data_IF_316884151978
#
_entry.id   IF_316884151978
#
_cell.length_a   1.000
_cell.length_b   1.000
_cell.length_c   1.000
_cell.angle_alpha   90.00
_cell.angle_beta   90.00
_cell.angle_gamma   90.00
#
_symmetry.space_group_name_H-M   'P 1'
#
loop_
_entity.id
_entity.type
_entity.pdbx_description
1 polymer ?
#
# COMPACT_ATOMS: atom_id res chain seq x y z
N UNK A 1 16.66 9.86 -23.05
CA UNK A 1 15.70 10.02 -21.86
C UNK A 1 14.63 8.90 -22.27
N UNK A 2 14.80 8.08 -21.39
CA UNK A 2 13.76 7.29 -21.06
C UNK A 2 12.01 7.79 -20.03
N UNK A 3 10.89 7.51 -20.21
CA UNK A 3 9.99 8.38 -19.61
C UNK A 3 9.25 7.89 -18.21
N UNK A 4 9.13 8.47 -17.53
CA UNK A 4 8.87 8.45 -16.06
C UNK A 4 7.52 7.11 -16.21
N UNK A 5 7.70 6.75 -15.19
CA UNK A 5 6.52 5.62 -14.89
C UNK A 5 5.71 5.87 -13.66
N UNK A 6 4.72 6.23 -13.38
CA UNK A 6 3.82 6.30 -12.36
C UNK A 6 2.61 5.09 -11.84
N UNK A 7 3.11 4.14 -11.11
CA UNK A 7 2.19 3.24 -11.03
C UNK A 7 0.96 3.87 -9.74
N UNK A 8 0.09 3.91 -9.68
CA UNK A 8 -1.18 4.49 -8.80
C UNK A 8 -1.95 3.38 -8.26
N UNK A 9 -1.69 2.82 -7.17
CA UNK A 9 -2.99 1.76 -6.41
C UNK A 9 -3.35 1.95 -5.31
N UNK A 10 -4.78 1.60 -5.52
CA UNK A 10 -5.69 2.09 -4.45
C UNK A 10 -5.37 0.78 -3.59
N UNK A 11 -6.21 1.02 -2.39
CA UNK A 11 -6.57 -0.27 -1.46
C UNK A 11 -8.29 -0.01 -1.58
N UNK A 12 -8.90 -1.49 -1.61
CA UNK A 12 -10.32 -1.59 -1.50
C UNK A 12 -11.38 -0.45 -2.53
N UNK A 13 -11.12 -0.19 -3.56
CA UNK A 13 -11.43 0.23 -4.38
C UNK A 13 -12.34 -0.03 -5.26
N UNK A 14 -13.46 0.13 -4.80
CA UNK A 14 -14.96 -0.44 -6.12
C UNK A 14 -14.88 -0.15 -7.23
N UNK A 15 -14.77 -0.96 -8.29
CA UNK A 15 -14.63 -0.71 -10.03
C UNK A 15 -15.92 0.61 -10.31
N UNK A 16 -16.84 0.52 -9.41
CA UNK A 16 -18.48 1.34 -9.87
C UNK A 16 -18.30 2.86 -8.63
N UNK A 17 -16.83 3.11 -8.35
CA UNK A 17 -16.70 4.42 -6.87
C UNK A 17 -16.18 5.62 -7.86
N UNK A 18 -15.49 5.09 -9.34
CA UNK A 18 -15.14 6.17 -10.06
C UNK A 18 -16.33 6.70 -11.03
N UNK A 19 -16.04 8.17 -11.46
CA UNK A 19 -17.55 8.42 -11.87
C UNK A 19 -17.27 8.10 -13.78
N UNK A 20 -15.71 7.98 -13.95
CA UNK A 20 -15.73 7.29 -15.38
C UNK A 20 -16.12 5.83 -15.49
N UNK A 21 -16.64 4.75 -14.36
CA UNK A 21 -17.11 3.59 -14.15
C UNK A 21 -18.57 3.94 -13.72
N UNK A 22 -19.18 4.72 -14.16
CA UNK A 22 -20.59 4.90 -13.89
C UNK A 22 -21.17 5.28 -12.23
N UNK A 23 -20.36 5.71 -11.28
CA UNK A 23 -19.90 5.67 -9.92
C UNK A 23 -21.02 7.05 -9.98
N UNK A 24 -21.34 7.21 -8.98
CA UNK A 24 -22.41 8.55 -8.69
C UNK A 24 -22.22 9.07 -6.96
N UNK A 25 -21.60 8.51 -6.07
CA UNK A 25 -21.65 9.38 -4.75
C UNK A 25 -20.19 10.21 -4.44
N UNK A 26 -19.08 9.13 -4.80
CA UNK A 26 -17.73 9.95 -5.18
C UNK A 26 -17.56 10.94 -6.29
N UNK A 27 -16.99 11.73 -6.11
CA UNK A 27 -16.56 12.92 -6.84
C UNK A 27 -14.78 12.49 -7.26
N UNK A 28 -14.58 12.11 -8.51
CA UNK A 28 -13.57 11.55 -9.21
C UNK A 28 -13.17 12.64 -10.23
N UNK A 29 -12.95 13.74 -9.97
CA UNK A 29 -13.02 14.84 -11.37
C UNK A 29 -11.47 14.48 -12.23
N UNK A 30 -10.56 14.16 -11.07
CA UNK A 30 -9.74 14.29 -11.75
C UNK A 30 -8.91 12.76 -12.43
N UNK A 31 -9.61 11.51 -11.66
CA UNK A 31 -9.34 10.32 -12.23
C UNK A 31 -10.50 10.10 -13.36
N UNK A 32 -11.15 10.79 -13.72
CA UNK A 32 -12.09 10.81 -15.02
C UNK A 32 -11.85 11.50 -15.94
N UNK A 33 -11.12 12.52 -15.80
CA UNK A 33 -10.50 13.40 -16.81
C UNK A 33 -8.64 12.81 -17.19
N UNK A 34 -8.44 12.07 -16.79
CA UNK A 34 -7.55 11.16 -16.65
C UNK A 34 -8.31 10.06 -18.00
N UNK A 35 -8.92 9.32 -16.97
CA UNK A 35 -9.53 8.18 -18.08
C UNK A 35 -10.18 8.46 -19.17
N UNK A 36 -10.38 9.95 -19.76
CA UNK A 36 -10.69 10.33 -20.82
C UNK A 36 -9.61 11.06 -21.82
N UNK A 37 -8.68 11.13 -21.41
CA UNK A 37 -7.56 11.86 -22.08
C UNK A 37 -6.85 10.06 -22.20
N UNK A 38 -6.89 9.26 -21.42
CA UNK A 38 -5.70 8.21 -21.51
C UNK A 38 -6.83 6.42 -22.33
N UNK A 39 -6.67 5.35 -21.32
CA UNK A 39 -7.17 3.98 -21.67
C UNK A 39 -8.03 3.48 -20.29
N UNK A 40 -9.01 4.29 -20.56
CA UNK A 40 -9.81 3.40 -19.58
C UNK A 40 -10.15 1.34 -19.78
N UNK A 41 -9.62 0.71 -19.08
CA UNK A 41 -9.68 -0.98 -18.83
C UNK A 41 -11.19 -1.16 -18.26
N UNK A 42 -11.74 -1.35 -19.16
CA UNK A 42 -13.35 -1.96 -17.77
C UNK A 42 -13.18 -3.12 -17.51
N UNK A 43 -12.33 -4.01 -18.55
CA UNK A 43 -12.08 -5.42 -17.22
C UNK A 43 -10.74 -5.98 -17.22
N UNK A 44 -10.23 -4.96 -16.22
CA UNK A 44 -8.92 -5.32 -15.55
C UNK A 44 -9.32 -6.44 -14.38
N UNK A 45 -8.49 -7.15 -14.27
CA UNK A 45 -9.05 -8.07 -13.33
C UNK A 45 -7.63 -8.48 -12.57
N UNK A 46 -7.93 -8.69 -11.35
CA UNK A 46 -6.61 -8.72 -10.37
C UNK A 46 -6.31 -10.61 -10.01
N UNK A 47 -5.73 -10.73 -9.99
CA UNK A 47 -5.26 -11.96 -9.86
C UNK A 47 -5.69 -12.97 -8.35
N UNK A 48 -5.88 -11.93 -7.50
CA UNK A 48 -6.60 -11.77 -6.06
C UNK A 48 -6.87 -11.00 -5.46
N UNK A 49 -8.03 -11.34 -4.25
CA UNK A 49 -9.00 -10.49 -3.93
C UNK A 49 -8.49 -9.66 -2.29
N UNK A 50 -7.28 -10.14 -2.06
CA UNK A 50 -6.76 -10.22 -1.13
C UNK A 50 -5.31 -9.87 -0.90
N UNK A 51 -5.13 -8.81 -0.11
CA UNK A 51 -4.40 -7.11 -0.58
C UNK A 51 -2.52 -8.09 -0.57
N UNK A 52 -2.03 -9.46 -0.07
CA UNK A 52 -0.98 -9.66 -0.37
C UNK A 52 -0.60 -10.48 -1.39
N UNK A 53 -1.47 -11.49 -1.56
CA UNK A 53 -1.35 -11.81 -3.08
C UNK A 53 -1.57 -10.56 -3.98
N UNK A 54 -2.86 -10.24 -4.26
CA UNK A 54 -2.75 -9.30 -5.45
C UNK A 54 -1.52 -8.39 -5.37
N UNK A 55 -0.46 -8.19 -4.31
CA UNK A 55 0.33 -6.97 -4.73
C UNK A 55 1.41 -7.76 -4.90
N UNK A 56 1.42 -8.78 -4.34
CA UNK A 56 2.86 -9.74 -4.88
C UNK A 56 2.76 -9.70 -6.67
N UNK A 57 1.45 -10.33 -6.67
CA UNK A 57 1.36 -10.93 -8.13
C UNK A 57 1.31 -9.16 -9.00
N UNK A 58 1.12 -8.24 -8.54
CA UNK A 58 1.71 -6.92 -9.72
C UNK A 58 2.97 -6.56 -9.38
N UNK A 59 3.29 -7.02 -8.54
CA UNK A 59 5.20 -6.50 -8.56
C UNK A 59 6.05 -7.51 -9.46
N UNK A 60 5.50 -8.74 -9.29
CA UNK A 60 5.95 -9.72 -9.91
C UNK A 60 5.92 -10.11 -10.86
N UNK A 61 4.71 -9.60 -11.38
CA UNK A 61 3.98 -10.32 -12.92
C UNK A 61 3.56 -11.74 -12.75
N UNK A 62 3.65 -12.70 -11.68
CA UNK A 62 3.19 -13.55 -11.76
C UNK A 62 1.80 -14.37 -11.06
N UNK A 63 1.43 -15.46 -11.49
CA UNK A 63 0.44 -15.63 -10.39
C UNK A 63 0.51 -16.45 -9.09
N UNK A 64 -0.38 -16.47 -8.59
CA UNK A 64 -0.41 -16.68 -6.58
C UNK A 64 0.19 -17.81 -6.84
N UNK A 65 -0.17 -19.05 -7.64
CA UNK A 65 0.44 -20.47 -7.85
C UNK A 65 1.96 -20.16 -7.98
N UNK A 66 2.41 -19.88 -8.45
CA UNK A 66 3.94 -19.00 -8.80
C UNK A 66 5.04 -18.38 -7.99
N UNK A 67 4.32 -17.22 -7.20
CA UNK A 67 5.16 -16.64 -6.10
C UNK A 67 4.34 -17.11 -4.95
N UNK A 68 3.60 -18.22 -4.58
CA UNK A 68 3.08 -18.55 -3.71
C UNK A 68 2.19 -17.62 -2.73
N UNK A 69 2.96 -16.50 -2.84
CA UNK A 69 1.52 -15.85 -1.90
C UNK A 69 0.02 -15.80 -1.67
N UNK A 70 -0.61 -16.91 -1.14
CA UNK A 70 -2.16 -17.14 -1.40
C UNK A 70 -3.47 -16.89 -0.12
N UNK A 71 -2.75 -16.26 0.42
CA UNK A 71 -3.08 -15.32 1.37
C UNK A 71 -2.55 -14.73 2.32
N UNK A 72 -2.72 -13.41 3.28
CA UNK A 72 -2.50 -12.50 4.01
C UNK A 72 -1.56 -13.37 5.30
N UNK A 73 -0.58 -13.39 5.67
CA UNK A 73 0.40 -13.59 6.42
C UNK A 73 1.52 -14.64 6.06
N UNK A 74 1.20 -14.82 3.97
CA UNK A 74 2.41 -15.74 3.59
C UNK A 74 3.35 -14.52 2.88
N UNK A 75 3.97 -13.96 3.69
CA UNK A 75 5.35 -13.49 3.42
C UNK A 75 6.15 -13.70 1.58
N UNK A 76 6.12 -12.66 0.94
CA UNK A 76 6.81 -12.82 -0.68
C UNK A 76 8.35 -13.36 -0.31
N UNK A 77 8.74 -14.04 -1.10
CA UNK A 77 10.20 -14.62 -1.04
C UNK A 77 10.99 -13.12 -1.40
N UNK A 78 12.09 -13.20 -0.44
CA UNK A 78 13.08 -12.02 -0.73
C UNK A 78 13.43 -12.26 -2.06
N UNK A 79 13.81 -12.94 -2.62
CA UNK A 79 14.58 -13.59 -3.87
C UNK A 79 13.69 -13.32 -4.94
N UNK A 80 12.42 -12.84 -4.61
CA UNK A 80 11.51 -12.82 -6.18
C UNK A 80 11.79 -11.42 -7.19
N UNK A 81 12.38 -11.82 -7.96
CA UNK A 81 12.71 -10.46 -9.18
C UNK A 81 11.27 -9.67 -9.19
N UNK A 82 11.35 -9.05 -9.30
CA UNK A 82 10.31 -7.56 -9.36
C UNK A 82 10.64 -6.89 -11.00
N UNK A 83 9.39 -6.06 -10.79
CA UNK A 83 9.06 -5.05 -11.97
C UNK A 83 10.30 -4.01 -11.13
N UNK A 84 10.33 -3.69 -10.39
CA UNK A 84 11.31 -2.34 -9.68
C UNK A 84 13.19 -2.91 -9.95
N UNK A 85 13.19 -4.34 -9.53
CA UNK A 85 14.61 -4.91 -10.23
C UNK A 85 14.57 -4.73 -11.65
N UNK A 86 13.78 -4.94 -12.68
CA UNK A 86 14.13 -5.17 -13.98
C UNK A 86 14.36 -3.57 -14.65
N UNK A 87 13.35 -2.27 -13.71
CA UNK A 87 13.52 -1.21 -14.39
C UNK A 87 14.88 -0.65 -13.67
N UNK A 88 15.64 -0.98 -12.55
CA UNK A 88 16.65 -0.69 -12.57
C UNK A 88 18.38 -0.91 -13.52
N UNK A 89 17.58 -2.17 -14.00
CA UNK A 89 18.60 -2.75 -14.70
C UNK A 89 18.63 -2.15 -15.87
N UNK A 90 17.80 -1.34 -16.11
CA UNK A 90 17.40 -0.64 -17.75
C UNK A 90 17.73 1.16 -16.92
N UNK A 91 18.31 1.43 -16.21
CA UNK A 91 19.00 2.54 -15.52
C UNK A 91 17.79 3.58 -15.03
N UNK A 92 16.58 3.16 -14.72
CA UNK A 92 15.57 3.51 -13.68
C UNK A 92 15.84 3.80 -12.37
N UNK A 93 15.80 4.84 -11.55
CA UNK A 93 15.26 4.95 -10.13
C UNK A 93 14.39 4.41 -9.38
N UNK A 94 13.96 3.50 -9.02
CA UNK A 94 12.91 3.05 -8.00
C UNK A 94 12.32 3.91 -6.87
N UNK A 95 11.08 3.52 -6.81
CA UNK A 95 10.48 4.43 -5.46
C UNK A 95 8.98 3.67 -5.09
N UNK A 96 8.67 3.10 -3.64
CA UNK A 96 7.54 3.02 -3.86
C UNK A 96 6.97 3.45 -2.17
N UNK A 97 5.90 4.22 -2.90
CA UNK A 97 5.79 5.28 -1.32
C UNK A 97 4.22 4.80 -1.29
N UNK A 98 3.59 4.57 0.32
CA UNK A 98 2.57 3.88 0.69
C UNK A 98 2.74 2.60 1.45
N UNK A 99 1.62 1.95 1.29
CA UNK A 99 1.40 0.31 1.06
C UNK A 99 2.17 -0.50 0.35
N UNK A 100 3.01 -1.24 0.76
CA UNK A 100 3.80 -2.50 0.20
C UNK A 100 2.91 -3.72 0.48
N UNK A 101 2.68 -4.06 1.75
CA UNK A 101 2.36 -5.36 2.06
C UNK A 101 2.89 -6.80 1.67
N UNK A 102 4.31 -6.78 1.32
CA UNK A 102 4.88 -8.01 0.86
C UNK A 102 5.19 -9.14 2.18
N UNK A 103 4.90 -8.41 3.22
CA UNK A 103 5.31 -9.02 4.30
C UNK A 103 3.64 -8.81 5.46
N UNK A 104 4.11 -9.87 6.04
CA UNK A 104 2.74 -9.53 7.40
C UNK A 104 3.51 -8.30 8.21
N UNK A 105 2.07 -8.02 8.55
CA UNK A 105 2.01 -6.83 9.55
C UNK A 105 1.83 -6.94 10.71
N UNK A 106 1.49 -8.63 11.07
CA UNK A 106 0.69 -8.83 12.47
C UNK A 106 1.84 -9.31 12.77
N UNK A 107 2.55 -9.40 14.05
CA UNK A 107 3.32 -10.04 14.90
C UNK A 107 4.41 -9.20 15.57
N UNK A 108 5.49 -9.83 16.33
CA UNK A 108 6.70 -8.56 16.60
C UNK A 108 6.90 -7.59 15.19
N UNK A 109 7.10 -6.39 15.39
CA UNK A 109 7.68 -5.55 14.63
C UNK A 109 9.02 -5.82 14.43
N UNK A 110 9.50 -6.80 14.88
CA UNK A 110 11.05 -7.40 14.78
C UNK A 110 11.19 -8.39 14.00
N UNK A 111 9.77 -9.15 13.45
CA UNK A 111 9.54 -10.67 13.11
C UNK A 111 10.13 -10.07 11.30
N UNK A 112 9.53 -9.12 10.64
CA UNK A 112 9.43 -8.90 9.57
C UNK A 112 10.08 -7.36 8.97
N UNK A 113 10.92 -7.51 7.60
CA UNK A 113 11.45 -6.34 7.72
C UNK A 113 11.02 -5.16 7.10
N UNK A 114 10.07 -5.14 6.66
CA UNK A 114 8.77 -3.87 5.98
C UNK A 114 8.46 -3.35 7.38
N UNK A 115 8.32 -4.18 8.56
CA UNK A 115 7.79 -3.47 10.10
C UNK A 115 9.30 -3.15 10.66
N UNK A 116 10.34 -3.96 10.52
CA UNK A 116 11.58 -3.10 11.08
C UNK A 116 12.18 -1.90 10.46
N UNK A 117 11.77 -1.25 8.74
CA UNK A 117 12.21 -0.58 8.29
C UNK A 117 11.57 0.60 8.47
N UNK A 118 10.55 0.75 8.59
CA UNK A 118 10.15 1.96 9.21
C UNK A 118 10.29 2.23 11.01
N UNK A 119 10.24 1.36 12.04
CA UNK A 119 11.30 1.40 13.49
C UNK A 119 12.26 2.21 13.24
N UNK A 120 12.79 1.95 12.18
CA UNK A 120 14.89 2.08 12.30
C UNK A 120 14.55 3.44 11.14
N UNK A 121 13.99 4.11 10.62
CA UNK A 121 13.90 5.11 9.30
C UNK A 121 14.28 4.72 8.45
N UNK A 122 14.60 3.41 7.79
CA UNK A 122 15.24 2.94 7.03
C UNK A 122 14.31 3.09 5.60
N UNK A 123 15.08 3.87 4.75
CA UNK A 123 13.93 3.86 3.50
C UNK A 123 14.78 2.64 2.16
N UNK A 124 15.16 1.89 2.65
CA UNK A 124 15.83 1.20 1.77
C UNK A 124 17.25 1.33 1.17
N UNK A 125 17.83 0.34 0.38
CA UNK A 125 16.98 -0.36 -0.67
C UNK A 125 16.26 -1.43 -0.46
N UNK A 126 15.31 -1.89 -0.85
CA UNK A 126 14.02 -3.65 -0.69
C UNK A 126 13.84 -3.91 -1.87
N UNK A 127 13.44 -4.91 -2.11
CA UNK A 127 13.00 -5.55 -3.47
C UNK A 127 13.17 -5.09 -5.04
N UNK A 128 14.37 -4.61 -5.23
CA UNK A 128 14.47 -3.32 -6.40
C UNK A 128 13.96 -2.20 -6.34
N UNK A 129 13.37 -1.74 -5.01
CA UNK A 129 13.58 -0.13 -4.61
C UNK A 129 14.61 0.27 -4.06
N UNK A 130 14.59 1.76 -4.68
CA UNK A 130 15.61 2.11 -3.67
C UNK A 130 15.24 2.69 -3.06
N UNK A 131 14.33 3.40 -2.84
CA UNK A 131 13.80 4.73 -1.58
C UNK A 131 12.01 3.60 -1.64
N UNK A 132 11.77 3.55 -0.31
CA UNK A 132 10.96 2.94 0.56
C UNK A 132 9.91 3.74 1.31
N UNK A 133 9.04 4.48 0.95
CA UNK A 133 8.43 5.09 2.18
C UNK A 133 7.00 4.11 2.93
N UNK A 134 7.01 3.87 3.31
CA UNK A 134 5.53 2.66 3.83
C UNK A 134 4.69 3.37 4.57
N UNK A 135 3.44 3.07 3.99
CA UNK A 135 2.17 3.53 5.11
C UNK A 135 1.27 2.57 4.67
N UNK A 136 1.30 1.51 5.78
CA UNK A 136 0.83 -0.12 5.37
C UNK A 136 -0.82 -0.08 6.29
N UNK A 137 -1.09 -0.35 7.54
CA UNK A 137 -2.19 -0.49 8.31
C UNK A 137 -2.03 0.28 9.97
N UNK A 138 -2.63 1.18 9.73
CA UNK A 138 -2.46 1.66 11.24
C UNK A 138 -2.43 1.37 12.54
N UNK A 139 -1.13 0.75 12.85
CA UNK A 139 -0.49 0.29 14.07
C UNK A 139 0.67 1.82 14.56
N UNK A 140 0.58 2.14 15.80
CA UNK A 140 1.68 2.69 15.99
C UNK A 140 3.22 2.21 16.02
N UNK A 141 4.00 3.23 15.30
CA UNK A 141 5.68 2.76 15.12
C UNK A 141 5.49 1.80 13.98
N UNK A 142 4.26 1.04 13.25
CA UNK A 142 4.52 0.48 11.99
C UNK A 142 4.88 0.86 10.64
N UNK A 143 4.99 1.55 10.75
CA UNK A 143 5.03 2.19 9.10
C UNK A 143 5.86 4.05 9.43
N UNK A 144 6.70 4.56 7.84
CA UNK A 144 7.06 5.04 8.39
C UNK A 144 6.58 6.42 8.20
N UNK A 145 4.84 6.24 8.21
CA UNK A 145 3.93 7.36 7.77
C UNK A 145 3.35 7.91 9.47
N UNK A 146 3.38 6.87 10.51
CA UNK A 146 3.04 6.29 11.70
C UNK A 146 4.32 7.61 12.55
N UNK A 147 5.67 6.79 12.35
CA UNK A 147 6.14 7.25 12.69
C UNK A 147 6.39 9.08 12.49
N UNK A 148 6.43 9.74 11.22
CA UNK A 148 5.75 10.83 10.92
C UNK A 148 5.21 11.62 11.30
N UNK A 149 3.93 10.79 11.59
CA UNK A 149 2.83 11.59 12.16
C UNK A 149 3.09 11.37 13.62
N UNK A 150 3.55 10.38 14.46
CA UNK A 150 4.07 11.21 15.64
C UNK A 150 5.01 12.46 15.94
N UNK A 151 6.13 12.46 14.86
CA UNK A 151 6.71 13.51 15.32
C UNK A 151 6.43 14.82 15.25
N UNK A 152 5.35 15.05 14.05
CA UNK A 152 4.87 16.54 13.37
C UNK A 152 4.02 16.67 13.69
N UNK A 153 3.18 15.69 14.48
CA UNK A 153 1.53 16.20 14.92
C UNK A 153 1.32 15.19 16.15
N UNK A 154 1.94 15.15 17.23
CA UNK A 154 1.77 14.06 18.26
C UNK A 154 0.56 14.72 19.04
N UNK A 155 -0.03 15.42 18.44
CA UNK A 155 -1.43 16.46 19.12
C UNK A 155 -2.62 15.11 18.11
N UNK A 156 -2.63 14.67 17.44
CA UNK A 156 -3.50 14.02 16.63
C UNK A 156 -3.37 12.86 16.87
N UNK A 157 -2.26 12.04 18.07
CA UNK A 157 -2.26 10.85 18.06
C UNK A 157 -3.50 10.01 18.93
N UNK A 158 -4.33 10.85 19.61
CA UNK A 158 -5.51 9.86 20.75
C UNK A 158 -6.33 10.24 19.37
N UNK A 159 -6.65 11.08 18.04
CA UNK A 159 -7.72 11.24 17.33
C UNK A 159 -7.45 9.82 16.20
N UNK A 160 -6.05 9.45 16.09
CA UNK A 160 -5.51 8.64 14.83
C UNK A 160 -5.78 7.33 15.22
N UNK A 161 -5.21 6.71 17.09
CA UNK A 161 -5.41 5.46 17.36
C UNK A 161 -6.21 5.47 17.82
N UNK A 162 -7.52 5.61 18.14
CA UNK A 162 -8.97 5.61 19.19
C UNK A 162 -8.98 4.24 19.28
N UNK A 163 -8.89 3.46 18.45
CA UNK A 163 -9.51 1.91 18.38
C UNK A 163 -8.06 1.22 19.62
N UNK A 164 -7.28 1.52 18.93
CA UNK A 164 -6.00 0.60 19.49
C UNK A 164 -5.91 0.88 21.29
N UNK A 165 -6.48 1.69 21.91
CA UNK A 165 -6.83 1.67 23.57
C UNK A 165 -7.93 0.88 24.12
N UNK A 166 -8.91 0.42 23.28
CA UNK A 166 -10.33 0.10 23.82
C UNK A 166 -10.00 -1.62 23.33
N UNK A 167 -9.51 -2.14 24.75
CA UNK A 167 -10.11 -3.31 25.13
C UNK A 167 -9.83 -4.90 23.60
N UNK A 168 -8.41 -4.92 23.46
CA UNK A 168 -8.18 -6.59 22.51
C UNK A 168 -9.24 -7.72 22.08
N UNK A 169 -10.16 -6.38 21.75
CA UNK A 169 -10.61 -7.16 20.39
C UNK A 169 -10.05 -6.98 18.75
N UNK A 170 -9.18 -7.86 18.78
CA UNK A 170 -8.78 -8.26 17.13
C UNK A 170 -9.95 -7.79 16.32
N UNK A 171 -10.46 -6.37 15.99
CA UNK A 171 -11.63 -6.87 15.23
C UNK A 171 -10.26 -6.34 13.48
N UNK A 172 -10.12 -7.73 13.12
CA UNK A 172 -9.53 -7.77 11.83
C UNK A 172 -10.83 -7.85 11.14
N UNK A 173 -10.50 -6.08 10.39
CA UNK A 173 -11.28 -5.50 9.20
C UNK A 173 -12.04 -4.23 9.55
N UNK A 174 -12.56 -3.88 11.01
CA UNK A 174 -13.42 -2.79 11.18
C UNK A 174 -12.64 -1.68 11.14
N UNK A 175 -11.29 -1.74 11.22
CA UNK A 175 -10.41 -0.21 11.98
C UNK A 175 -10.18 0.94 10.05
N UNK A 176 -10.02 0.00 9.11
CA UNK A 176 -9.56 0.94 8.33
C UNK A 176 -11.00 1.50 7.54
N UNK A 177 -12.13 0.92 8.12
CA UNK A 177 -13.22 2.29 7.39
C UNK A 177 -13.03 3.28 8.52
N UNK A 178 -13.16 3.37 9.39
CA UNK A 178 -13.12 4.58 10.56
C UNK A 178 -11.81 5.17 10.58
N UNK A 179 -10.58 4.62 10.40
CA UNK A 179 -9.69 5.38 9.98
C UNK A 179 -9.39 6.46 8.60
N UNK A 180 -9.82 6.25 7.86
CA UNK A 180 -10.27 6.92 6.38
C UNK A 180 -11.15 8.18 6.53
N UNK A 181 -11.85 7.99 8.03
CA UNK A 181 -12.97 9.61 8.09
C UNK A 181 -12.35 10.17 8.76
N UNK A 182 -10.82 10.17 9.23
CA UNK A 182 -10.42 11.07 10.29
C UNK A 182 -8.96 12.22 9.95
N UNK A 183 -8.99 11.97 7.88
CA UNK A 183 -7.83 12.67 7.50
C UNK A 183 -8.20 14.13 7.03
N UNK A 184 -7.60 14.93 8.38
CA UNK A 184 -8.01 16.40 8.01
C UNK A 184 -7.61 16.76 6.29
N UNK A 185 -8.68 17.18 6.03
CA UNK A 185 -8.07 17.05 4.55
C UNK A 185 -7.96 19.20 4.47
N UNK A 186 -7.68 19.37 5.55
CA UNK A 186 -7.80 20.78 5.44
C UNK A 186 -6.08 21.28 6.04
N UNK A 187 -5.43 20.76 5.63
CA UNK A 187 -4.04 21.11 5.98
C UNK A 187 -3.31 21.85 4.52
#
# INVERSE_FOLDING_TARGET
MGRNILLITTDQMRFDALGCNGGVVARTPVIDALAAEGINYSRAHNQNVVCMPARATIITGQHVSSHGVWMNGVSLPEEDYTIAHHLQTHGYKTALLGKAHFEPWLGSPSDFFENRMAKENNTGPHRGFDHMELANHFFEGHSHYDVWMADNHPELKERFYPMITEKGQNTVGGGATQACQVWPMDV
#
